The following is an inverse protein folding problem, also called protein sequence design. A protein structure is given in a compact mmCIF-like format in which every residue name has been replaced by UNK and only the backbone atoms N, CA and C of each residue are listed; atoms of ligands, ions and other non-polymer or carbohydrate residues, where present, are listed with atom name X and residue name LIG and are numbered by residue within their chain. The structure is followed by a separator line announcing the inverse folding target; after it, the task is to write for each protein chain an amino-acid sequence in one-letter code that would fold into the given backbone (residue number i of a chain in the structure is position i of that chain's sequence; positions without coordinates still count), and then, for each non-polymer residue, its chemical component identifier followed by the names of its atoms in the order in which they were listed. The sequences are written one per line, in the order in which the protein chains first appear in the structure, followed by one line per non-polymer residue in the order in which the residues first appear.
data_IF_338976269762
#
_entry.id   IF_338976269762
#
_cell.length_a   1.000
_cell.length_b   1.000
_cell.length_c   1.000
_cell.angle_alpha   90.00
_cell.angle_beta   90.00
_cell.angle_gamma   90.00
#
_symmetry.space_group_name_H-M   'P 1'
#
loop_
_entity.id
_entity.type
_entity.pdbx_description
1 polymer ?
#
# COMPACT_ATOMS: atom_id res chain seq x y z
N UNK A 1 4.58 -6.63 21.32
CA UNK A 1 4.20 -6.93 20.37
C UNK A 1 4.35 -7.16 19.04
N UNK A 2 4.67 -7.58 18.31
CA UNK A 2 4.67 -7.50 16.98
C UNK A 2 4.27 -7.58 15.71
N UNK A 3 3.95 -6.58 14.51
CA UNK A 3 2.66 -6.98 12.97
C UNK A 3 3.84 -7.01 12.57
N UNK A 4 3.10 -8.23 11.23
CA UNK A 4 3.83 -8.80 10.17
C UNK A 4 2.86 -7.89 8.84
N UNK A 5 3.22 -6.89 8.29
CA UNK A 5 2.65 -6.35 7.13
C UNK A 5 2.74 -7.06 5.68
N UNK A 6 1.97 -6.78 4.88
CA UNK A 6 2.21 -7.15 3.80
C UNK A 6 1.05 -6.28 2.96
N UNK A 7 1.97 -5.27 2.03
CA UNK A 7 1.40 -4.42 0.61
C UNK A 7 1.68 -4.96 -0.85
N UNK A 8 0.53 -5.33 -1.45
CA UNK A 8 0.45 -5.35 -2.86
C UNK A 8 0.24 -4.51 -3.53
N UNK A 9 0.58 -3.16 -3.91
CA UNK A 9 -0.16 -2.12 -4.67
C UNK A 9 0.71 -2.61 -6.45
N UNK A 10 -0.32 -1.31 -7.16
CA UNK A 10 -0.09 -2.03 -8.53
C UNK A 10 1.61 -2.30 -8.94
N UNK A 11 2.72 -1.14 -8.57
CA UNK A 11 3.72 -1.64 -9.03
C UNK A 11 4.49 -2.06 -7.77
N UNK A 12 3.94 -2.74 -6.62
CA UNK A 12 4.99 -2.59 -5.57
C UNK A 12 4.35 -3.67 -4.89
N UNK A 13 5.67 -4.65 -4.16
CA UNK A 13 5.75 -5.82 -3.06
C UNK A 13 5.91 -5.21 -2.12
N UNK A 14 5.52 -5.48 -0.85
CA UNK A 14 6.30 -5.07 0.21
C UNK A 14 5.99 -5.89 1.30
N UNK A 15 6.85 -5.87 1.95
CA UNK A 15 6.76 -6.63 4.02
C UNK A 15 7.43 -6.18 4.60
N UNK A 16 6.76 -5.67 6.07
CA UNK A 16 7.18 -5.07 6.87
C UNK A 16 7.16 -5.28 8.42
N UNK A 17 7.82 -5.59 9.08
CA UNK A 17 7.70 -5.81 10.43
C UNK A 17 7.94 -4.84 11.29
N UNK A 18 6.59 -4.26 12.23
CA UNK A 18 6.82 -3.30 12.98
C UNK A 18 6.50 -3.56 14.55
N UNK A 19 6.74 -3.23 15.53
CA UNK A 19 6.28 -3.06 16.63
C UNK A 19 5.23 -1.91 17.32
N UNK A 20 4.72 -2.55 18.45
CA UNK A 20 3.12 -1.80 18.80
C UNK A 20 3.73 -0.11 18.93
N UNK A 21 4.61 -0.09 19.42
CA UNK A 21 5.15 1.70 19.40
C UNK A 21 5.39 2.26 18.45
N UNK A 22 5.15 1.41 17.03
CA UNK A 22 5.81 1.89 15.46
C UNK A 22 7.23 1.60 15.44
N UNK A 23 8.47 1.28 15.97
CA UNK A 23 9.74 0.99 15.88
C UNK A 23 9.49 0.12 14.71
N UNK A 24 10.03 0.23 13.13
CA UNK A 24 10.04 -0.74 11.75
C UNK A 24 11.83 -1.18 11.85
N UNK A 25 11.36 -2.74 12.18
CA UNK A 25 12.30 -3.74 12.27
C UNK A 25 12.67 -4.48 10.99
N UNK A 26 11.90 -3.93 9.96
CA UNK A 26 12.31 -4.58 9.23
C UNK A 26 11.13 -4.12 7.86
N UNK A 27 11.65 -3.48 6.36
CA UNK A 27 10.45 -3.01 5.26
C UNK A 27 11.58 -3.54 3.73
N UNK A 28 11.87 -4.68 3.80
CA UNK A 28 11.93 -4.87 2.61
C UNK A 28 10.64 -4.41 1.49
N UNK A 29 11.12 -3.59 0.13
CA UNK A 29 10.48 -3.13 -0.39
C UNK A 29 10.54 -3.86 -2.25
N UNK A 30 10.48 -4.32 -2.77
CA UNK A 30 10.48 -4.03 -4.51
C UNK A 30 9.40 -3.91 -4.96
N UNK A 31 10.34 -2.46 -5.98
CA UNK A 31 9.01 -1.89 -7.30
C UNK A 31 9.37 -2.21 -8.27
N UNK A 32 8.51 -2.11 -9.21
CA UNK A 32 8.54 -1.79 -10.53
C UNK A 32 8.88 -0.39 -10.86
N UNK A 33 9.73 -0.22 -11.67
CA UNK A 33 10.41 1.29 -12.36
C UNK A 33 10.42 1.01 -13.61
N UNK A 34 9.20 1.47 -14.20
CA UNK A 34 9.03 1.65 -15.96
C UNK A 34 9.96 2.53 -16.41
N UNK A 35 10.40 2.21 -17.52
CA UNK A 35 11.59 2.96 -18.43
C UNK A 35 10.78 4.80 -18.72
N UNK A 36 11.74 5.29 -18.65
CA UNK A 36 11.36 6.64 -19.14
C UNK A 36 10.14 7.38 -20.29
N UNK A 37 9.33 7.59 -19.83
CA UNK A 37 8.56 7.68 -21.57
C UNK A 37 7.59 6.86 -21.12
N UNK A 38 7.44 5.54 -20.52
CA UNK A 38 6.56 4.68 -20.60
C UNK A 38 5.78 4.40 -19.20
N UNK A 39 4.83 3.85 -19.27
CA UNK A 39 3.66 4.23 -18.07
C UNK A 39 3.19 2.50 -18.13
N UNK A 40 2.44 2.56 -16.72
CA UNK A 40 2.63 0.93 -16.43
C UNK A 40 2.00 0.06 -16.94
N UNK A 41 2.47 -0.90 -17.58
CA UNK A 41 1.90 -1.66 -19.13
C UNK A 41 1.47 -2.81 -18.16
N UNK A 42 0.11 -3.76 -17.76
CA UNK A 42 -0.10 -4.73 -17.21
C UNK A 42 0.75 -6.10 -17.22
N UNK A 43 0.96 -6.04 -18.51
CA UNK A 43 1.78 -7.65 -18.28
C UNK A 43 3.62 -7.34 -18.07
N UNK A 44 4.01 -6.42 -18.34
CA UNK A 44 5.46 -6.16 -17.51
C UNK A 44 5.29 -5.77 -16.06
N UNK A 45 4.60 -5.03 -15.32
CA UNK A 45 4.10 -5.67 -14.08
C UNK A 45 3.48 -7.17 -13.75
N UNK A 46 2.41 -7.34 -14.15
CA UNK A 46 2.53 -8.89 -14.11
C UNK A 46 3.63 -9.46 -14.21
N UNK A 47 5.08 -9.69 -15.13
CA UNK A 47 6.09 -10.37 -14.86
C UNK A 47 6.68 -10.21 -13.53
N UNK A 48 7.03 -8.74 -13.53
CA UNK A 48 8.00 -8.23 -12.22
C UNK A 48 7.47 -8.68 -11.06
N UNK A 49 5.75 -9.13 -10.80
CA UNK A 49 5.56 -9.25 -9.62
C UNK A 49 5.36 -11.51 -9.89
N UNK A 50 5.54 -11.85 -10.85
CA UNK A 50 5.80 -13.25 -11.06
C UNK A 50 7.34 -13.93 -10.32
N UNK A 51 8.19 -12.84 -10.55
CA UNK A 51 9.72 -12.96 -10.45
C UNK A 51 10.04 -12.66 -9.12
N UNK A 52 9.29 -11.62 -8.34
CA UNK A 52 9.49 -11.54 -7.18
C UNK A 52 8.30 -12.10 -5.90
N UNK A 53 6.98 -12.39 -6.29
CA UNK A 53 6.01 -13.67 -5.72
C UNK A 53 5.95 -14.50 -6.39
N UNK A 54 4.99 -15.08 -5.34
CA UNK A 54 4.51 -16.53 -5.92
C UNK A 54 3.18 -16.22 -6.91
N UNK A 55 3.34 -17.31 -8.35
CA UNK A 55 2.82 -17.49 -9.45
C UNK A 55 1.12 -16.79 -9.52
N UNK A 56 1.11 -15.57 -8.76
CA UNK A 56 -0.78 -15.59 -8.29
C UNK A 56 -1.17 -14.38 -9.05
N UNK A 57 -1.93 -13.77 -9.81
CA UNK A 57 -1.92 -13.12 -10.63
C UNK A 57 -1.84 -11.75 -9.96
N UNK A 58 -2.67 -10.53 -9.22
CA UNK A 58 -2.56 -9.19 -9.43
C UNK A 58 -2.11 -9.27 -7.53
N UNK A 59 -0.86 -8.12 -7.76
CA UNK A 59 -0.28 -8.04 -6.40
C UNK A 59 -1.09 -8.27 -5.02
N UNK A 60 -2.18 -7.56 -5.11
CA UNK A 60 -2.96 -7.81 -4.03
C UNK A 60 -3.40 -8.95 -3.51
N UNK A 61 -3.81 -9.91 -4.37
CA UNK A 61 -4.32 -11.85 -4.23
C UNK A 61 -2.71 -12.29 -3.77
N UNK A 62 -1.83 -12.31 -4.41
CA UNK A 62 -0.71 -12.38 -3.67
C UNK A 62 -0.26 -12.36 -2.64
N UNK A 63 -0.46 -11.08 -2.39
CA UNK A 63 -0.16 -10.88 -0.32
C UNK A 63 -1.46 -11.42 0.32
N UNK A 64 -2.81 -12.00 -0.01
CA UNK A 64 -3.60 -12.11 0.59
C UNK A 64 -3.56 -13.79 0.55
N UNK A 65 -3.24 -14.66 -0.13
CA UNK A 65 -2.88 -15.98 -0.13
C UNK A 65 -1.62 -16.04 0.89
N UNK A 66 -0.73 -15.54 0.70
CA UNK A 66 0.53 -15.57 1.50
C UNK A 66 0.77 -15.10 3.00
N UNK A 67 -0.85 -14.25 3.34
CA UNK A 67 -1.08 -13.96 4.91
C UNK A 67 -2.19 -15.19 4.94
N UNK A 68 -2.69 -15.81 4.48
CA UNK A 68 -3.91 -16.77 4.85
C UNK A 68 -2.82 -17.96 5.06
N UNK A 69 -1.92 -18.12 4.08
CA UNK A 69 -1.06 -19.81 4.75
C UNK A 69 -0.15 -19.46 5.64
N UNK A 70 0.60 -18.07 5.68
CA UNK A 70 1.22 -17.53 7.27
C UNK A 70 0.60 -17.98 8.50
N UNK A 71 -0.90 -17.25 8.12
CA UNK A 71 -1.45 -17.30 9.62
C UNK A 71 -2.04 -18.47 9.52
N UNK A 72 -2.29 -19.71 8.62
CA UNK A 72 -3.05 -20.98 9.38
C UNK A 72 -1.84 -21.55 9.61
N UNK A 73 0.01 -21.72 9.29
CA UNK A 73 1.14 -22.49 9.84
C UNK A 73 1.48 -21.73 11.43
N UNK A 74 1.23 -20.12 11.61
CA UNK A 74 1.27 -19.75 12.82
C UNK A 74 0.20 -19.54 13.78
N UNK A 75 -0.54 -19.71 13.32
CA UNK A 75 -2.37 -19.87 13.98
C UNK A 75 -2.05 -17.87 14.66
N UNK A 76 -2.03 -17.44 14.22
CA UNK A 76 -1.98 -16.01 14.42
C UNK A 76 -3.43 -15.31 13.84
N UNK A 77 -3.93 -14.22 14.37
CA UNK A 77 -4.86 -13.76 13.77
C UNK A 77 -4.75 -12.77 12.86
N UNK A 78 -5.40 -12.54 11.56
CA UNK A 78 -5.61 -11.50 10.28
C UNK A 78 -6.03 -10.26 10.56
N UNK A 79 -5.38 -9.15 10.38
CA UNK A 79 -6.21 -8.20 10.21
C UNK A 79 -6.32 -7.59 9.38
N UNK A 80 -7.33 -7.17 8.62
CA UNK A 80 -7.19 -6.58 7.55
C UNK A 80 -7.29 -4.77 7.39
N UNK A 81 -6.58 -4.60 7.24
CA UNK A 81 -5.92 -2.79 6.33
C UNK A 81 -6.53 -2.23 5.23
N UNK A 82 -6.98 -0.84 5.23
CA UNK A 82 -7.62 0.03 4.60
C UNK A 82 -5.87 0.17 3.98
N UNK A 83 -5.82 0.36 3.13
CA UNK A 83 -4.33 0.56 2.16
C UNK A 83 -4.25 2.58 2.51
N UNK A 84 -4.93 3.11 1.87
CA UNK A 84 -5.14 4.61 1.73
C UNK A 84 -4.65 5.03 3.57
N UNK A 85 -6.08 4.26 4.58
CA UNK A 85 -5.57 4.77 6.04
C UNK A 85 -4.12 4.58 6.46
N UNK A 86 -3.66 3.36 5.93
CA UNK A 86 -2.69 2.95 6.64
C UNK A 86 -1.74 4.04 6.29
N UNK A 87 -1.52 4.60 4.89
CA UNK A 87 -0.50 5.27 4.47
C UNK A 87 -0.71 6.70 5.82
N UNK A 88 -2.21 7.25 6.17
CA UNK A 88 -2.27 8.09 6.74
C UNK A 88 -1.80 8.14 8.55
N UNK A 89 -2.11 6.76 8.85
CA UNK A 89 -1.94 6.53 10.28
C UNK A 89 0.20 6.26 10.05
N UNK A 90 0.40 5.88 9.10
CA UNK A 90 1.96 5.51 9.33
C UNK A 90 2.60 6.94 9.49
N UNK A 91 2.08 7.74 8.60
CA UNK A 91 2.41 9.48 8.47
C UNK A 91 2.03 9.71 9.67
N UNK A 92 1.27 9.63 10.38
CA UNK A 92 0.56 10.44 11.68
C UNK A 92 1.94 9.82 12.54
N UNK A 93 1.97 8.82 12.97
CA UNK A 93 3.14 7.97 13.71
C UNK A 93 4.68 8.29 13.61
N UNK A 94 5.27 8.59 12.34
CA UNK A 94 6.75 9.08 12.02
C UNK A 94 6.56 10.65 12.30
N UNK A 95 5.63 11.76 11.57
CA UNK A 95 5.69 13.05 11.92
C UNK A 95 5.33 13.51 13.04
N UNK A 96 4.42 12.82 13.91
CA UNK A 96 4.28 13.24 15.27
C UNK A 96 2.55 14.21 14.56
N UNK A 97 1.91 14.39 13.42
CA UNK A 97 1.39 14.79 13.26
C UNK A 97 -0.29 14.34 13.94
N UNK A 98 -1.01 15.28 14.80
CA UNK A 98 -2.31 15.16 15.41
C UNK A 98 -2.85 15.50 14.20
N UNK A 99 -4.21 14.65 14.10
CA UNK A 99 -5.34 15.27 12.88
C UNK A 99 -5.11 15.98 12.06
N UNK A 100 -4.36 15.29 11.36
CA UNK A 100 -4.25 15.84 9.92
C UNK A 100 -5.20 16.34 8.83
N UNK A 101 -5.29 17.28 7.66
CA UNK A 101 -6.07 17.29 6.41
C UNK A 101 -4.75 16.55 5.60
N UNK A 102 -5.02 15.35 4.58
CA UNK A 102 -4.52 14.82 4.32
C UNK A 102 -4.36 14.65 2.58
N UNK A 103 -3.24 15.15 2.08
CA UNK A 103 -3.52 15.11 0.31
C UNK A 103 -2.62 13.77 0.14
N UNK A 104 -3.48 12.69 -0.13
CA UNK A 104 -3.30 11.30 -0.87
C UNK A 104 -3.03 11.55 -2.09
N UNK A 105 -1.56 11.59 -2.96
CA UNK A 105 -1.28 11.47 -4.34
C UNK A 105 -0.07 10.11 -4.51
N UNK A 106 -0.73 8.79 -5.17
CA UNK A 106 -0.21 8.08 -5.58
C UNK A 106 -0.79 7.91 -6.95
N UNK A 107 0.08 6.69 -7.76
CA UNK A 107 0.28 6.17 -8.90
C UNK A 107 -1.24 6.49 -9.33
N UNK A 108 -1.89 5.61 -8.77
CA UNK A 108 -3.87 5.03 -9.06
C UNK A 108 -4.89 6.17 -8.62
N UNK A 109 -4.49 7.23 -7.29
CA UNK A 109 -5.20 7.78 -6.06
C UNK A 109 -4.78 9.16 -6.25
N UNK A 110 -5.40 10.18 -6.32
CA UNK A 110 -5.18 11.75 -5.58
C UNK A 110 -6.96 12.12 -5.29
N UNK A 111 -6.68 12.16 -3.76
CA UNK A 111 -7.70 12.22 -2.54
C UNK A 111 -6.89 13.27 -1.81
N UNK A 112 -8.53 14.03 -1.52
CA UNK A 112 -7.92 14.59 0.08
C UNK A 112 -8.57 13.94 0.72
N UNK A 113 -8.17 13.70 2.11
CA UNK A 113 -8.93 12.82 2.86
C UNK A 113 -8.67 13.69 4.39
N UNK A 114 -9.67 13.38 5.42
CA UNK A 114 -9.41 14.21 6.92
C UNK A 114 -10.44 13.11 7.81
N UNK A 115 -10.16 13.17 8.76
CA UNK A 115 -10.97 12.77 10.51
C UNK A 115 -12.23 13.56 10.32
N UNK A 116 -13.16 13.01 10.25
CA UNK A 116 -14.48 13.77 10.82
C UNK A 116 -15.61 12.64 10.76
N UNK A 117 -16.26 13.29 12.55
CA UNK A 117 -17.37 12.46 12.65
C UNK A 117 -17.15 10.73 13.05
N UNK A 118 -15.88 10.47 13.47
CA UNK A 118 -15.48 9.53 14.14
C UNK A 118 -15.20 8.55 12.81
N UNK A 119 -15.37 8.67 11.44
CA UNK A 119 -13.94 7.87 10.58
C UNK A 119 -13.40 9.00 9.65
N UNK A 120 -12.81 8.05 8.67
CA UNK A 120 -11.95 9.11 7.66
C UNK A 120 -13.07 9.34 6.38
N UNK A 121 -13.00 10.43 6.19
CA UNK A 121 -13.98 10.92 4.73
C UNK A 121 -12.89 11.82 3.46
N UNK A 122 -13.50 11.49 2.34
CA UNK A 122 -12.50 11.22 1.45
C UNK A 122 -13.96 12.87 1.08
N UNK A 123 -12.65 14.20 0.82
CA UNK A 123 -13.77 15.75 0.68
C UNK A 123 -13.10 15.95 -0.95
N UNK A 124 -12.26 15.32 -1.44
CA UNK A 124 -11.82 15.37 -2.54
C UNK A 124 -11.41 14.42 -3.89
N UNK A 125 -11.88 14.59 -5.05
CA UNK A 125 -11.37 13.38 -5.82
C UNK A 125 -11.73 13.80 -6.79
N UNK A 126 -10.52 13.82 -7.86
CA UNK A 126 -10.44 14.28 -9.50
C UNK A 126 -11.57 12.90 -10.07
N UNK A 127 -12.91 13.17 -10.36
CA UNK A 127 -13.18 12.54 -11.41
C UNK A 127 -13.00 11.77 -12.86
N UNK A 128 -11.64 11.88 -12.89
CA UNK A 128 -11.38 11.71 -14.54
C UNK A 128 -10.17 10.63 -13.93
N UNK A 129 -8.72 11.34 -13.34
CA UNK A 129 -7.63 10.57 -13.29
C UNK A 129 -7.05 11.10 -12.25
N UNK A 130 -6.26 10.08 -11.11
CA UNK A 130 -5.09 10.25 -10.51
C UNK A 130 -4.07 11.56 -10.81
N UNK A 131 -3.98 12.63 -10.52
CA UNK A 131 -2.82 13.28 -10.90
C UNK A 131 -1.49 12.49 -11.11
N UNK A 132 -1.13 12.15 -10.35
CA UNK A 132 0.01 11.34 -10.80
C UNK A 132 0.15 10.29 -12.25
N UNK A 133 -0.82 9.71 -12.68
CA UNK A 133 -1.05 9.55 -13.63
C UNK A 133 -0.62 10.65 -14.85
N UNK A 134 -1.33 11.70 -14.81
CA UNK A 134 -1.16 12.69 -16.04
C UNK A 134 0.42 13.48 -15.93
N UNK A 135 0.97 13.32 -14.70
CA UNK A 135 2.51 13.98 -14.95
C UNK A 135 3.43 12.37 -15.86
N UNK A 136 3.36 11.34 -15.60
CA UNK A 136 3.75 10.43 -16.36
C UNK A 136 3.20 10.60 -17.65
N UNK A 137 2.83 11.02 -18.48
CA UNK A 137 2.73 10.65 -20.03
C UNK A 137 3.74 12.27 -20.36
#
# INVERSE_FOLDING_TARGET
MIALGFEGSVNKIGVRVVTLDGTILSNPCHTYITPPGHGFLPREIAHHHLQHGPDIGAPLQVSAVIVLIISQLWKKPIVDVNHCVAHIEMGRIVMGANDPVVLYVSGGNTQVIAYSEGRYHIFDDPMHSAVSMKIGK
#
